data_IF_468980344771
#
_entry.id   IF_468980344771
#
_cell.length_a   1.000
_cell.length_b   1.000
_cell.length_c   1.000
_cell.angle_alpha   90.00
_cell.angle_beta   90.00
_cell.angle_gamma   90.00
#
_symmetry.space_group_name_H-M   'P 1'
#
loop_
_entity.id
_entity.type
_entity.pdbx_description
1 polymer ?
#
# COMPACT_ATOMS: atom_id res chain seq x y z
N UNK A 1 -7.62 -7.12 35.41
CA UNK A 1 -7.90 -5.78 35.22
C UNK A 1 -7.16 -5.52 33.89
N UNK A 2 -7.70 -5.91 33.41
CA UNK A 2 -6.84 -5.44 31.59
C UNK A 2 -8.27 -4.73 30.40
N UNK A 3 -9.48 -4.65 30.84
CA UNK A 3 -10.18 -3.68 30.29
C UNK A 3 -10.17 -2.50 30.12
N UNK A 4 -9.82 -1.85 31.49
CA UNK A 4 -9.33 -0.56 31.22
C UNK A 4 -8.37 -0.11 30.72
N UNK A 5 -7.20 -0.80 30.04
CA UNK A 5 -5.87 -0.24 29.78
C UNK A 5 -6.44 -0.04 28.30
N UNK A 6 -7.15 -1.20 27.51
CA UNK A 6 -7.58 -0.98 26.17
C UNK A 6 -8.54 0.00 25.90
N UNK A 7 -9.18 0.48 27.17
CA UNK A 7 -10.41 1.38 26.91
C UNK A 7 -9.77 2.85 26.53
N UNK A 8 -8.70 3.23 27.47
CA UNK A 8 -7.80 4.30 27.37
C UNK A 8 -6.64 4.56 26.42
N UNK A 9 -6.29 3.19 25.84
CA UNK A 9 -5.44 2.90 24.41
C UNK A 9 -6.39 3.74 23.15
N UNK A 10 -7.69 3.32 22.66
CA UNK A 10 -8.78 3.65 21.88
C UNK A 10 -8.78 4.89 22.00
N UNK A 11 -9.22 5.45 23.23
CA UNK A 11 -9.59 6.63 22.91
C UNK A 11 -8.13 7.89 22.93
N UNK A 12 -6.94 7.85 23.21
CA UNK A 12 -5.60 7.61 22.89
C UNK A 12 -5.32 7.76 21.38
N UNK A 13 -5.43 6.72 20.90
CA UNK A 13 -5.58 6.11 19.29
C UNK A 13 -6.20 7.28 18.47
N UNK A 14 -7.71 7.39 18.75
CA UNK A 14 -8.69 7.98 18.14
C UNK A 14 -8.35 9.59 18.46
N UNK A 15 -7.66 10.12 19.37
CA UNK A 15 -7.20 11.80 19.66
C UNK A 15 -6.47 11.74 18.90
N UNK A 16 -5.13 10.21 18.64
CA UNK A 16 -3.68 11.26 17.50
C UNK A 16 -4.20 11.06 16.23
N UNK A 17 -5.77 10.04 15.73
CA UNK A 17 -5.97 9.87 14.81
C UNK A 17 -7.17 11.54 14.25
N UNK A 18 -7.28 11.99 14.89
CA UNK A 18 -7.49 13.40 14.24
C UNK A 18 -6.46 14.34 14.39
N UNK A 19 -5.49 13.85 14.52
CA UNK A 19 -4.15 14.86 14.90
C UNK A 19 -3.55 14.86 12.98
N UNK A 20 -3.64 13.29 12.38
CA UNK A 20 -2.62 12.98 11.15
C UNK A 20 -3.74 13.80 10.30
N UNK A 21 -2.94 14.48 9.39
CA UNK A 21 -3.24 14.89 8.53
C UNK A 21 -2.86 14.05 7.30
N UNK A 22 -4.17 13.61 6.94
CA UNK A 22 -3.83 12.59 5.86
C UNK A 22 -3.45 13.39 4.15
N UNK A 23 -2.87 11.85 3.23
CA UNK A 23 -2.33 12.66 2.42
C UNK A 23 -2.92 13.50 1.35
N UNK A 24 -2.79 14.33 0.38
CA UNK A 24 -3.36 15.38 -0.25
C UNK A 24 -4.21 14.36 -1.13
N UNK A 25 -5.85 14.95 -0.93
CA UNK A 25 -6.86 13.91 -1.29
C UNK A 25 -7.67 13.52 -0.70
N UNK A 26 -7.42 13.16 0.57
CA UNK A 26 -7.87 12.41 1.85
C UNK A 26 -8.74 13.71 2.72
N UNK A 27 -9.88 13.48 3.22
CA UNK A 27 -10.05 14.91 4.60
C UNK A 27 -9.91 13.86 6.22
N UNK A 28 -9.67 14.65 6.98
CA UNK A 28 -8.94 14.30 8.26
C UNK A 28 -10.61 13.79 8.96
N UNK A 29 -10.13 12.58 9.32
CA UNK A 29 -11.41 12.36 10.21
C UNK A 29 -11.61 13.18 11.49
N UNK A 30 -13.18 13.60 11.55
CA UNK A 30 -13.51 14.47 12.84
C UNK A 30 -13.29 13.63 14.16
N UNK A 31 -12.34 13.97 15.40
CA UNK A 31 -12.41 13.12 16.52
C UNK A 31 -14.32 13.18 16.88
N UNK A 32 -15.30 13.58 16.33
CA UNK A 32 -16.54 13.74 16.93
C UNK A 32 -17.36 12.45 16.49
N UNK A 33 -16.71 12.34 15.36
CA UNK A 33 -17.22 11.43 14.59
C UNK A 33 -16.90 10.19 14.89
N UNK A 34 -15.73 9.59 15.46
CA UNK A 34 -14.82 8.11 15.82
C UNK A 34 -14.95 7.85 17.13
N UNK A 35 -15.25 9.41 18.39
CA UNK A 35 -15.45 9.12 19.71
C UNK A 35 -16.43 7.88 20.32
N UNK A 36 -17.16 7.81 19.73
CA UNK A 36 -18.36 7.00 19.93
C UNK A 36 -18.06 5.52 19.28
N UNK A 37 -17.26 5.23 18.63
CA UNK A 37 -17.18 4.07 17.16
C UNK A 37 -16.31 3.01 18.58
N UNK A 38 -16.54 1.33 18.03
CA UNK A 38 -15.77 0.42 18.32
C UNK A 38 -14.91 -0.06 17.73
N UNK A 39 -13.58 -0.32 18.33
CA UNK A 39 -12.62 -0.77 17.38
C UNK A 39 -13.05 -1.26 15.90
N UNK A 40 -14.28 -1.87 15.93
CA UNK A 40 -14.78 -2.66 14.68
C UNK A 40 -15.17 -1.50 13.74
N UNK A 41 -15.69 -0.74 14.54
CA UNK A 41 -16.43 0.15 13.22
C UNK A 41 -15.71 1.19 13.23
N UNK A 42 -14.87 1.49 13.89
CA UNK A 42 -13.62 2.58 13.62
C UNK A 42 -13.01 2.05 12.32
N UNK A 43 -12.40 0.37 12.40
CA UNK A 43 -11.63 0.27 11.32
C UNK A 43 -12.35 0.15 10.18
N UNK A 44 -13.32 -0.25 9.99
CA UNK A 44 -14.66 -0.02 8.96
C UNK A 44 -14.57 1.14 8.14
N UNK A 45 -14.75 2.27 9.32
CA UNK A 45 -14.86 4.06 8.69
C UNK A 45 -13.36 4.02 7.99
N UNK A 46 -11.94 3.46 8.58
CA UNK A 46 -10.83 3.86 8.12
C UNK A 46 -10.90 3.56 7.22
N UNK A 47 -11.13 1.87 6.44
CA UNK A 47 -11.28 1.32 5.52
C UNK A 47 -11.79 1.74 4.28
N UNK A 48 -13.35 2.11 4.89
CA UNK A 48 -14.26 2.88 3.67
C UNK A 48 -14.02 4.12 3.39
N UNK A 49 -13.61 5.29 4.72
CA UNK A 49 -12.67 6.73 4.05
C UNK A 49 -11.24 6.76 3.21
N UNK A 50 -10.31 5.66 3.75
CA UNK A 50 -8.79 5.37 3.38
C UNK A 50 -8.77 4.63 2.33
N UNK A 51 -9.75 3.70 2.48
CA UNK A 51 -9.61 2.19 1.21
C UNK A 51 -8.41 1.09 1.85
N UNK A 52 -8.60 0.15 1.71
CA UNK A 52 -7.56 -1.12 2.08
C UNK A 52 -6.26 -0.68 2.79
N UNK A 53 -5.67 0.10 1.89
CA UNK A 53 -4.10 0.12 1.70
C UNK A 53 -3.73 1.44 2.39
N UNK A 54 -4.22 2.31 2.57
CA UNK A 54 -4.08 3.76 2.97
C UNK A 54 -4.75 3.59 4.47
N UNK A 55 -5.82 2.69 4.56
CA UNK A 55 -6.42 2.99 6.41
C UNK A 55 -4.78 2.13 7.32
N UNK A 56 -4.22 1.12 6.35
CA UNK A 56 -3.20 0.23 7.69
C UNK A 56 -2.37 2.06 7.55
N UNK A 57 -1.58 2.22 6.64
CA UNK A 57 -0.26 3.63 6.50
C UNK A 57 -1.15 4.07 7.71
N UNK A 58 -2.39 4.75 7.51
CA UNK A 58 -2.73 6.11 8.60
C UNK A 58 -2.69 5.34 10.05
N UNK A 59 -3.03 4.16 10.30
CA UNK A 59 -3.28 3.19 11.49
C UNK A 59 -2.10 2.88 11.76
N UNK A 60 -0.84 2.42 11.12
CA UNK A 60 0.25 2.40 10.77
C UNK A 60 1.39 3.93 11.74
N UNK A 61 0.56 4.87 11.29
CA UNK A 61 1.10 6.45 11.95
C UNK A 61 0.63 7.13 12.73
N UNK A 62 -0.52 6.60 13.44
CA UNK A 62 -1.11 6.54 14.57
C UNK A 62 -0.34 6.04 15.23
N UNK A 63 -0.02 4.60 15.87
CA UNK A 63 0.56 3.77 16.42
C UNK A 63 1.96 4.14 16.57
N UNK A 64 2.59 4.55 15.49
CA UNK A 64 3.86 5.43 15.83
C UNK A 64 3.99 6.94 16.65
N UNK A 65 2.68 7.47 16.86
CA UNK A 65 2.34 8.88 17.17
C UNK A 65 2.28 7.89 19.12
N UNK A 66 1.96 7.03 18.92
CA UNK A 66 1.38 6.49 20.32
C UNK A 66 2.68 5.77 20.73
N UNK A 67 3.71 5.50 20.07
CA UNK A 67 4.72 4.60 20.90
C UNK A 67 4.67 3.14 20.50
N UNK A 68 3.81 2.22 19.85
CA UNK A 68 3.48 1.05 19.73
C UNK A 68 4.38 0.50 18.49
N UNK A 69 5.66 1.19 18.40
CA UNK A 69 6.16 0.77 16.78
C UNK A 69 6.36 -0.75 16.59
N UNK A 70 6.04 -1.66 17.49
CA UNK A 70 6.80 -3.17 16.81
C UNK A 70 4.98 -3.48 16.69
N UNK A 71 3.90 -3.00 17.03
CA UNK A 71 2.69 -2.80 16.23
C UNK A 71 2.51 -2.44 14.77
N UNK A 72 3.02 -0.82 14.91
CA UNK A 72 3.12 0.10 13.88
C UNK A 72 3.51 -1.06 12.56
N UNK A 73 5.12 -1.41 13.00
CA UNK A 73 5.77 -2.04 12.05
C UNK A 73 5.10 -3.69 11.81
N UNK A 74 4.52 -4.43 12.75
CA UNK A 74 3.89 -5.57 12.30
C UNK A 74 3.13 -5.36 11.41
N UNK A 75 2.09 -4.24 11.35
CA UNK A 75 1.15 -3.80 10.49
C UNK A 75 1.44 -3.36 9.08
N UNK A 76 2.45 -2.53 9.01
CA UNK A 76 2.97 -2.23 7.68
C UNK A 76 3.90 -3.34 7.60
N UNK A 77 4.42 -4.53 7.69
CA UNK A 77 4.90 -5.51 7.72
C UNK A 77 4.39 -6.90 7.05
N UNK A 78 2.90 -6.89 7.64
CA UNK A 78 1.79 -7.41 7.15
C UNK A 78 0.72 -6.62 5.81
N UNK A 79 0.98 -5.12 6.04
CA UNK A 79 1.04 -4.26 4.22
C UNK A 79 1.92 -4.92 3.20
N UNK A 80 3.19 -5.26 3.72
CA UNK A 80 4.45 -5.24 2.76
C UNK A 80 4.28 -7.12 2.87
N UNK A 81 3.92 -7.65 3.37
CA UNK A 81 3.76 -9.07 2.81
C UNK A 81 2.80 -9.19 2.00
N UNK A 82 1.75 -8.32 1.90
CA UNK A 82 1.46 -7.98 0.52
C UNK A 82 2.11 -7.46 -0.47
N UNK A 83 3.19 -6.88 -0.34
CA UNK A 83 4.17 -6.22 -1.03
C UNK A 83 4.49 -7.37 -1.49
N UNK A 84 4.40 -8.27 -2.29
CA UNK A 84 5.34 -9.16 -2.97
C UNK A 84 6.33 -8.49 -4.04
N UNK A 85 6.92 -8.13 -3.65
CA UNK A 85 8.00 -6.89 -4.36
C UNK A 85 9.53 -7.17 -3.84
N UNK A 86 9.58 -8.05 -2.59
CA UNK A 86 10.87 -8.89 -2.71
C UNK A 86 11.51 -10.01 -3.36
N UNK A 87 10.81 -10.35 -4.67
CA UNK A 87 10.87 -11.05 -5.61
C UNK A 87 11.57 -11.08 -6.87
N UNK A 88 11.81 -9.25 -7.06
CA UNK A 88 12.23 -8.39 -8.00
C UNK A 88 12.81 -8.93 -9.07
N UNK A 89 14.35 -10.11 -8.77
CA UNK A 89 14.79 -10.30 -9.64
C UNK A 89 13.98 -11.65 -10.12
N UNK A 90 13.18 -12.47 -9.61
CA UNK A 90 12.85 -13.61 -9.98
C UNK A 90 11.88 -12.91 -11.28
N UNK A 91 11.08 -12.09 -10.34
CA UNK A 91 9.90 -11.19 -11.69
C UNK A 91 10.56 -10.60 -12.56
N UNK A 92 11.36 -10.13 -12.72
CA UNK A 92 11.93 -9.80 -13.81
C UNK A 92 13.10 -10.39 -14.81
N UNK A 93 13.30 -11.54 -14.31
CA UNK A 93 13.19 -13.14 -15.07
C UNK A 93 12.87 -13.57 -15.42
N UNK A 94 11.49 -14.38 -15.35
CA UNK A 94 10.19 -14.63 -15.61
C UNK A 94 9.10 -13.81 -16.12
N UNK A 95 8.85 -12.66 -16.20
CA UNK A 95 8.31 -12.11 -17.04
C UNK A 95 8.23 -12.09 -18.38
N UNK A 96 7.00 -12.77 -19.19
CA UNK A 96 7.24 -12.70 -20.00
C UNK A 96 6.50 -11.90 -21.32
N UNK A 97 5.48 -10.93 -20.50
CA UNK A 97 5.27 -9.67 -21.10
C UNK A 97 5.06 -8.72 -20.02
N UNK A 98 5.28 -7.06 -20.68
CA UNK A 98 5.32 -6.06 -19.36
C UNK A 98 4.84 -4.88 -20.66
N UNK A 99 4.05 -4.87 -21.64
CA UNK A 99 3.30 -4.19 -22.32
C UNK A 99 1.84 -3.95 -21.71
N UNK A 100 1.17 -5.22 -21.25
CA UNK A 100 -0.56 -5.20 -21.24
C UNK A 100 0.32 -4.24 -19.15
N UNK A 101 1.20 -4.84 -18.53
CA UNK A 101 1.56 -4.05 -17.22
C UNK A 101 1.87 -2.47 -17.21
N UNK A 102 2.24 -2.21 -18.67
CA UNK A 102 2.74 -0.72 -18.59
C UNK A 102 1.37 -0.03 -19.41
N UNK A 103 0.89 0.12 -20.20
CA UNK A 103 -0.68 -0.05 -20.37
C UNK A 103 -1.76 0.02 -19.70
N UNK A 104 -1.52 -0.64 -18.67
CA UNK A 104 -2.58 -0.36 -17.26
C UNK A 104 -1.61 0.62 -16.34
N UNK A 105 -0.58 0.99 -16.32
CA UNK A 105 0.09 2.21 -15.73
C UNK A 105 0.33 3.20 -15.98
N UNK A 106 -0.09 3.45 -17.58
CA UNK A 106 0.12 4.58 -18.03
C UNK A 106 -1.37 5.56 -17.53
N UNK A 107 -0.89 6.74 -17.30
CA UNK A 107 -1.67 7.92 -17.49
C UNK A 107 -2.27 7.59 -15.53
N UNK A 108 -2.03 6.77 -14.83
CA UNK A 108 -2.23 6.23 -13.28
C UNK A 108 -0.97 7.28 -12.79
N UNK A 109 -0.08 6.32 -12.95
CA UNK A 109 1.42 5.78 -12.38
C UNK A 109 1.87 6.38 -12.89
N UNK A 110 2.62 5.78 -14.68
CA UNK A 110 3.26 6.53 -15.30
C UNK A 110 3.20 7.87 -15.71
N UNK A 111 3.50 8.76 -15.94
CA UNK A 111 3.94 9.77 -16.77
C UNK A 111 4.32 9.34 -18.49
N UNK A 112 3.72 9.94 -19.42
CA UNK A 112 3.39 9.85 -20.63
C UNK A 112 5.32 9.75 -21.20
N UNK A 113 6.51 10.37 -20.55
CA UNK A 113 7.66 10.89 -20.87
C UNK A 113 8.08 9.36 -20.04
N UNK A 114 7.80 8.71 -18.51
CA UNK A 114 8.18 7.09 -18.34
C UNK A 114 7.86 6.47 -19.25
N UNK A 115 6.46 6.36 -19.46
CA UNK A 115 6.06 4.75 -20.14
C UNK A 115 6.74 5.38 -21.53
N UNK A 116 7.04 6.22 -22.29
CA UNK A 116 7.75 6.07 -23.71
C UNK A 116 9.23 5.75 -23.02
N UNK A 117 9.86 6.37 -22.06
CA UNK A 117 11.19 5.84 -21.75
C UNK A 117 11.46 4.64 -21.47
N UNK A 118 10.75 3.65 -20.84
CA UNK A 118 10.22 2.32 -20.62
C UNK A 118 10.24 1.92 -21.72
N UNK A 119 9.21 1.74 -22.78
CA UNK A 119 8.55 1.05 -23.71
C UNK A 119 10.31 1.20 -24.52
N UNK A 120 10.87 1.90 -24.74
CA UNK A 120 11.53 2.52 -25.60
C UNK A 120 13.53 1.56 -25.26
N UNK A 121 13.10 0.63 -24.06
CA UNK A 121 13.80 -0.29 -23.89
C UNK A 121 13.92 -1.40 -24.52
N UNK A 122 15.05 -2.18 -24.81
CA UNK A 122 15.04 -3.16 -25.80
C UNK A 122 14.99 -4.37 -25.38
N UNK A 123 15.27 -4.85 -24.21
CA UNK A 123 14.12 -6.04 -23.50
C UNK A 123 13.40 -5.96 -22.92
N UNK A 124 12.34 -6.57 -22.69
CA UNK A 124 11.16 -6.77 -21.45
C UNK A 124 11.53 -6.63 -19.96
N UNK A 125 13.06 -7.10 -19.84
CA UNK A 125 14.05 -7.50 -18.48
C UNK A 125 14.61 -5.98 -18.38
N UNK A 126 14.76 -4.78 -19.03
CA UNK A 126 14.98 -3.92 -19.05
C UNK A 126 14.23 -3.01 -18.59
N UNK A 127 12.76 -2.85 -19.69
CA UNK A 127 11.76 -2.46 -19.22
C UNK A 127 11.14 -2.88 -17.55
N UNK A 128 10.91 -3.77 -17.21
CA UNK A 128 10.93 -4.36 -16.10
C UNK A 128 11.80 -3.68 -14.63
N UNK A 129 12.93 -3.62 -15.00
CA UNK A 129 14.24 -2.89 -14.07
C UNK A 129 13.91 -1.37 -14.08
N UNK A 130 13.59 -0.92 -15.43
CA UNK A 130 13.72 0.45 -14.86
C UNK A 130 12.28 1.12 -14.26
N UNK A 131 11.15 0.06 -14.69
CA UNK A 131 10.18 0.60 -14.16
C UNK A 131 10.27 0.48 -12.50
N UNK A 132 10.57 -0.88 -12.08
CA UNK A 132 11.53 -0.91 -10.34
C UNK A 132 11.96 0.11 -9.85
N UNK A 133 12.92 0.53 -10.72
CA UNK A 133 13.67 1.95 -10.39
C UNK A 133 12.87 2.68 -10.02
N UNK A 134 11.59 3.21 -10.14
CA UNK A 134 10.40 4.26 -10.34
C UNK A 134 9.56 3.80 -8.61
N UNK A 135 9.40 2.74 -8.87
CA UNK A 135 9.11 1.63 -7.62
C UNK A 135 9.25 3.15 -6.28
N UNK A 136 9.99 3.56 -5.61
CA UNK A 136 10.70 4.29 -4.54
C UNK A 136 9.74 5.80 -4.56
N UNK A 137 8.86 6.02 -5.60
CA UNK A 137 8.29 6.90 -6.19
C UNK A 137 7.06 7.09 -6.33
N UNK A 138 6.45 5.65 -5.83
CA UNK A 138 5.28 4.89 -6.23
C UNK A 138 4.46 4.75 -4.75
N UNK A 139 3.10 5.98 -4.98
CA UNK A 139 2.65 5.21 -3.29
C UNK A 139 2.21 4.00 -3.76
N UNK A 140 1.48 3.82 -2.61
CA UNK A 140 0.65 1.99 -2.32
C UNK A 140 -0.62 1.71 -3.53
N UNK A 141 -1.04 2.65 -3.66
CA UNK A 141 -2.12 2.57 -5.69
C UNK A 141 -1.76 2.22 -6.31
N UNK A 142 -0.38 2.87 -6.82
CA UNK A 142 0.50 2.56 -7.64
C UNK A 142 0.91 1.10 -7.85
N UNK A 143 1.56 0.71 -6.72
CA UNK A 143 2.18 -0.70 -6.23
C UNK A 143 1.13 -1.88 -6.25
N UNK A 144 -0.09 -1.49 -5.77
CA UNK A 144 -1.30 -2.43 -5.96
C UNK A 144 -1.51 -2.51 -7.38
N UNK A 145 -2.29 -1.62 -8.25
CA UNK A 145 -2.18 -1.21 -9.81
C UNK A 145 -1.12 -2.28 -10.53
N UNK A 146 0.13 -1.97 -10.12
CA UNK A 146 1.28 -2.89 -10.67
C UNK A 146 0.89 -4.14 -10.38
N UNK A 147 0.45 -4.61 -8.97
CA UNK A 147 0.36 -5.78 -8.72
C UNK A 147 -0.39 -6.55 -9.74
N UNK A 148 -1.86 -5.78 -9.28
CA UNK A 148 -2.84 -6.27 -10.10
C UNK A 148 -2.71 -6.43 -11.74
N UNK A 149 -2.11 -5.93 -12.23
CA UNK A 149 -1.41 -5.59 -13.50
C UNK A 149 -0.37 -7.09 -13.82
N UNK A 150 0.21 -7.44 -12.72
CA UNK A 150 1.28 -8.25 -13.16
C UNK A 150 0.30 -9.88 -12.57
N UNK A 151 -1.19 -9.81 -12.04
CA UNK A 151 -1.67 -10.87 -11.73
C UNK A 151 -2.24 -10.84 -12.94
N UNK A 152 -2.79 -10.20 -13.49
CA UNK A 152 -3.32 -10.90 -14.56
C UNK A 152 -2.58 -10.64 -16.36
N UNK A 153 -1.65 -10.69 -16.22
CA UNK A 153 -0.58 -10.79 -17.29
C UNK A 153 0.17 -11.99 -16.77
N UNK A 154 0.23 -12.09 -15.67
CA UNK A 154 1.36 -13.24 -15.39
C UNK A 154 0.99 -13.87 -14.07
N UNK A 155 -0.71 -14.61 -13.77
CA UNK A 155 -1.14 -14.72 -12.45
C UNK A 155 0.04 -16.08 -12.31
N UNK A 156 0.17 -16.84 -13.02
CA UNK A 156 1.33 -18.45 -12.69
C UNK A 156 2.45 -17.69 -12.12
N UNK A 157 3.36 -16.52 -12.15
CA UNK A 157 4.11 -16.11 -11.79
C UNK A 157 3.85 -15.34 -10.56
N UNK A 158 2.60 -15.13 -9.81
CA UNK A 158 1.82 -14.39 -9.34
C UNK A 158 1.74 -15.55 -7.83
N UNK A 159 1.54 -16.57 -8.28
CA UNK A 159 0.88 -17.44 -7.17
C UNK A 159 2.02 -18.38 -6.97
N UNK A 160 3.15 -18.73 -7.74
CA UNK A 160 4.17 -19.25 -7.92
C UNK A 160 5.15 -18.72 -6.48
N UNK A 161 5.08 -16.72 -6.54
CA UNK A 161 5.83 -16.06 -5.69
C UNK A 161 5.06 -15.82 -4.62
N UNK A 162 3.68 -16.13 -4.62
CA UNK A 162 2.78 -16.14 -3.12
C UNK A 162 2.69 -17.60 -2.43
N UNK A 163 3.51 -18.76 -2.78
CA UNK A 163 3.28 -20.02 -2.82
C UNK A 163 4.30 -20.70 -2.06
N UNK A 164 5.46 -19.30 -2.17
CA UNK A 164 6.94 -19.69 -1.27
C UNK A 164 7.09 -18.78 -0.24
#
# INVERSE_FOLDING_TARGET
>A
GGAGRNAHALTEFKTELSKIQPKEGYECIELESVMDLSPAALASLLYSHFGQSHCVEVAAGVLWAMGWMALANDLLDKLNEGARFQHREQLIQRVTSVSTVLDRLYGHVLSNEQYQSIRAMPTVQEQMRLLYSFMPSWDVTCKDLFLDALKDTNSHLIQDLQGQ
#
